data_IF_594529064725
#
_entry.id   IF_594529064725
#
_cell.length_a   1.000
_cell.length_b   1.000
_cell.length_c   1.000
_cell.angle_alpha   90.00
_cell.angle_beta   90.00
_cell.angle_gamma   90.00
#
_symmetry.space_group_name_H-M   'P 1'
#
loop_
_entity.id
_entity.type
_entity.pdbx_description
1 polymer ?
#
# COMPACT_ATOMS: atom_id res chain seq x y z
N UNK A 1 31.77 7.68 -52.25
CA UNK A 1 30.63 8.22 -52.29
C UNK A 1 29.91 7.56 -53.24
N UNK A 2 28.69 6.46 -53.37
CA UNK A 2 27.35 7.15 -52.10
C UNK A 2 27.57 6.05 -50.88
N UNK A 3 26.83 6.65 -49.77
CA UNK A 3 26.44 5.74 -48.68
C UNK A 3 25.02 5.14 -48.94
N UNK A 4 25.35 3.63 -48.34
CA UNK A 4 24.24 3.23 -48.47
C UNK A 4 23.23 3.08 -46.57
N UNK A 5 21.75 4.12 -47.16
CA UNK A 5 21.22 4.50 -45.95
C UNK A 5 20.73 3.41 -45.25
N UNK A 6 20.97 3.66 -43.65
CA UNK A 6 20.28 3.05 -42.23
C UNK A 6 19.13 3.41 -42.73
N UNK A 7 18.04 2.16 -42.97
CA UNK A 7 16.57 2.44 -42.58
C UNK A 7 15.92 1.97 -40.91
N UNK A 8 15.42 2.95 -41.16
CA UNK A 8 14.96 2.27 -39.21
C UNK A 8 13.24 1.36 -39.40
N UNK A 9 13.84 0.28 -38.70
CA UNK A 9 13.13 -0.44 -38.50
C UNK A 9 11.60 -0.14 -37.13
N UNK A 10 10.73 -0.07 -37.89
CA UNK A 10 9.54 0.85 -37.26
C UNK A 10 8.96 -0.66 -36.61
N UNK A 11 8.87 -1.07 -35.17
CA UNK A 11 8.71 -1.98 -34.88
C UNK A 11 6.96 -1.92 -33.89
N UNK A 12 5.85 -2.76 -34.49
CA UNK A 12 4.85 -2.29 -34.47
C UNK A 12 4.05 -2.34 -33.05
N UNK A 13 4.90 -1.86 -31.53
CA UNK A 13 4.41 -2.31 -30.41
C UNK A 13 3.55 -0.82 -29.60
N UNK A 14 3.72 0.12 -30.41
CA UNK A 14 2.72 1.37 -29.45
C UNK A 14 1.29 1.32 -30.06
N UNK A 15 0.38 0.31 -29.19
CA UNK A 15 -1.11 0.35 -28.89
C UNK A 15 -1.36 0.05 -27.68
N UNK A 16 -1.51 1.02 -26.51
CA UNK A 16 -2.02 0.66 -25.21
C UNK A 16 -3.49 -0.09 -25.68
N UNK A 17 -4.01 -1.23 -25.14
CA UNK A 17 -5.34 -1.79 -25.02
C UNK A 17 -6.08 -0.62 -23.88
N UNK A 18 -7.62 -0.27 -24.78
CA UNK A 18 -8.06 0.68 -23.50
C UNK A 18 -9.05 -0.75 -22.48
N UNK A 19 -9.11 -1.63 -22.48
CA UNK A 19 -10.23 -2.17 -21.81
C UNK A 19 -9.32 -2.64 -20.42
N UNK A 20 -7.89 -2.59 -20.23
CA UNK A 20 -7.64 -3.55 -18.89
C UNK A 20 -6.84 -2.22 -17.43
N UNK A 21 -8.12 -2.87 -16.70
CA UNK A 21 -7.69 -1.68 -15.28
C UNK A 21 -6.60 -2.77 -14.96
N UNK A 22 -5.62 -1.82 -13.90
CA UNK A 22 -4.43 -2.52 -13.26
C UNK A 22 -4.60 -3.41 -11.84
N UNK A 23 -3.56 -3.79 -11.93
CA UNK A 23 -4.13 -5.30 -10.93
C UNK A 23 -4.46 -4.70 -9.07
N UNK A 24 -4.71 -3.68 -8.82
CA UNK A 24 -4.63 -2.99 -7.40
C UNK A 24 -6.18 -2.43 -7.07
N UNK A 25 -7.14 -2.64 -8.34
CA UNK A 25 -8.39 -1.96 -8.13
C UNK A 25 -9.39 -2.56 -6.91
N UNK A 26 -9.45 -2.01 -5.74
CA UNK A 26 -10.20 -2.55 -4.72
C UNK A 26 -11.93 -2.52 -5.06
N UNK A 27 -12.86 -3.29 -5.31
CA UNK A 27 -13.61 -3.16 -5.41
C UNK A 27 -14.33 -3.14 -3.82
N UNK A 28 -14.95 -1.96 -3.35
CA UNK A 28 -15.88 -1.83 -1.75
C UNK A 28 -16.95 -3.24 -2.36
N UNK A 29 -17.53 -3.67 -0.99
CA UNK A 29 -18.68 -4.98 -1.37
C UNK A 29 -19.72 -4.10 -0.55
N UNK A 30 -21.14 -4.10 -0.91
CA UNK A 30 -22.21 -3.41 -0.61
C UNK A 30 -23.06 -4.18 0.44
N UNK A 31 -23.04 -3.32 1.37
CA UNK A 31 -24.13 -3.62 2.62
C UNK A 31 -24.67 -4.38 2.88
N UNK A 32 -24.04 -5.85 3.70
CA UNK A 32 -24.78 -6.70 4.26
C UNK A 32 -25.92 -6.65 5.31
N UNK A 33 -27.37 -6.33 5.21
CA UNK A 33 -27.96 -5.56 6.20
C UNK A 33 -28.91 -6.72 7.24
N UNK A 34 -28.49 -7.02 7.84
CA UNK A 34 -29.54 -7.87 8.43
C UNK A 34 -30.18 -7.28 10.17
N UNK A 35 -31.42 -6.96 9.43
CA UNK A 35 -32.12 -6.41 10.60
C UNK A 35 -32.88 -7.73 11.33
N UNK A 36 -33.32 -7.58 12.97
CA UNK A 36 -34.16 -7.98 13.82
C UNK A 36 -35.05 -6.64 14.41
N UNK A 37 -36.06 -6.79 14.35
CA UNK A 37 -37.10 -7.66 14.99
C UNK A 37 -37.29 -7.34 16.76
N UNK A 38 -38.31 -7.02 17.22
CA UNK A 38 -39.66 -6.88 16.98
C UNK A 38 -40.17 -5.17 16.62
N UNK A 39 -41.29 -4.53 17.24
CA UNK A 39 -42.08 -4.88 18.00
C UNK A 39 -43.29 -4.03 18.33
N UNK A 40 -44.40 -4.10 18.98
CA UNK A 40 -45.60 -3.11 18.91
C UNK A 40 -45.94 -2.50 20.50
N UNK A 41 -45.97 -1.34 20.89
CA UNK A 41 -47.56 -0.62 20.62
C UNK A 41 -48.84 -1.52 21.73
N UNK A 42 -49.72 -0.21 22.15
CA UNK A 42 -49.89 0.85 21.98
C UNK A 42 -50.16 2.06 23.27
N UNK A 43 -51.26 2.88 23.10
CA UNK A 43 -52.27 3.29 23.97
C UNK A 43 -52.58 5.23 24.80
N UNK A 44 -52.41 5.71 24.20
CA UNK A 44 -53.54 6.98 24.10
C UNK A 44 -53.58 7.97 25.39
N UNK A 45 -54.36 8.85 25.46
CA UNK A 45 -54.13 10.25 26.18
C UNK A 45 -55.72 10.47 27.43
N UNK A 46 -56.28 11.64 28.14
CA UNK A 46 -56.51 12.88 27.36
C UNK A 46 -56.14 14.06 28.52
N UNK A 47 -55.95 15.24 27.89
CA UNK A 47 -56.39 16.51 28.29
C UNK A 47 -56.54 17.03 29.71
N UNK A 48 -55.64 18.52 30.15
CA UNK A 48 -56.29 19.54 30.52
C UNK A 48 -55.45 20.71 30.58
N UNK A 49 -56.41 22.02 30.38
CA UNK A 49 -55.61 23.13 30.83
C UNK A 49 -56.76 23.87 31.90
N UNK A 50 -56.16 25.19 32.41
CA UNK A 50 -54.96 26.01 32.62
C UNK A 50 -54.50 27.01 33.75
N UNK A 51 -53.68 27.40 34.11
CA UNK A 51 -53.84 28.54 34.19
C UNK A 51 -52.70 29.75 34.19
N UNK A 52 -52.86 30.67 34.86
CA UNK A 52 -52.04 31.76 34.96
C UNK A 52 -50.60 31.72 35.62
N UNK A 53 -49.66 32.98 35.64
CA UNK A 53 -48.59 32.57 36.67
C UNK A 53 -47.31 33.37 35.62
N UNK A 54 -47.85 34.84 35.42
CA UNK A 54 -46.22 35.53 35.17
C UNK A 54 -45.72 35.88 36.37
N UNK A 55 -44.51 35.83 36.52
CA UNK A 55 -43.53 36.17 37.79
C UNK A 55 -42.18 36.05 37.46
N UNK A 56 -41.65 37.05 37.48
CA UNK A 56 -39.94 36.80 36.80
C UNK A 56 -39.82 37.02 38.28
N UNK A 57 -38.72 36.03 39.11
CA UNK A 57 -38.02 36.43 39.85
C UNK A 57 -36.50 35.68 39.69
N UNK A 58 -35.23 36.08 39.60
CA UNK A 58 -33.89 35.47 39.84
C UNK A 58 -33.18 34.70 40.73
N UNK A 59 -32.54 33.77 40.29
CA UNK A 59 -31.40 32.79 41.35
C UNK A 59 -31.84 31.54 41.64
N UNK A 60 -31.39 30.37 41.29
CA UNK A 60 -31.55 29.07 42.14
C UNK A 60 -31.29 27.30 41.46
N UNK A 61 -30.04 28.06 40.87
CA UNK A 61 -29.22 26.60 40.90
C UNK A 61 -29.56 25.91 39.95
N UNK A 62 -28.65 26.03 38.97
CA UNK A 62 -28.40 24.76 38.19
C UNK A 62 -28.56 23.10 38.48
N UNK A 63 -29.97 22.26 37.76
CA UNK A 63 -29.84 21.11 38.49
C UNK A 63 -29.57 19.69 37.05
N UNK A 64 -28.57 19.77 36.24
CA UNK A 64 -28.79 19.02 34.64
C UNK A 64 -27.84 18.27 34.24
N UNK A 65 -26.55 18.63 35.33
CA UNK A 65 -25.12 18.46 34.37
C UNK A 65 -24.35 17.37 34.52
N UNK A 66 -25.15 16.22 35.07
CA UNK A 66 -24.37 14.50 35.14
C UNK A 66 -25.06 13.63 34.23
N UNK A 67 -25.67 13.73 33.91
CA UNK A 67 -25.86 12.64 33.15
C UNK A 67 -25.15 12.83 31.59
N UNK A 68 -25.50 14.02 30.81
CA UNK A 68 -24.95 14.08 29.72
C UNK A 68 -23.14 13.78 29.38
N UNK A 69 -22.60 14.14 30.63
CA UNK A 69 -20.79 14.53 30.62
C UNK A 69 -20.82 13.15 30.48
N UNK A 70 -21.28 11.93 31.03
CA UNK A 70 -20.58 10.41 30.83
C UNK A 70 -20.90 9.53 29.52
N UNK A 71 -21.59 10.23 28.64
CA UNK A 71 -22.02 10.10 26.91
C UNK A 71 -21.07 10.33 26.22
N UNK A 72 -20.60 11.64 26.44
CA UNK A 72 -19.38 12.26 25.64
C UNK A 72 -18.22 11.51 25.78
N UNK A 73 -17.70 11.36 26.74
CA UNK A 73 -16.66 10.17 27.27
C UNK A 73 -16.60 9.47 26.97
N UNK A 74 -17.36 7.96 26.73
CA UNK A 74 -17.64 7.00 25.85
C UNK A 74 -17.41 6.67 24.31
N UNK A 75 -18.39 7.99 24.02
CA UNK A 75 -18.00 7.91 22.18
C UNK A 75 -16.40 8.79 21.78
N UNK A 76 -16.28 9.52 22.52
CA UNK A 76 -14.49 10.11 22.42
C UNK A 76 -13.46 8.78 22.60
N UNK A 77 -13.63 7.83 23.47
CA UNK A 77 -12.41 6.77 23.32
C UNK A 77 -12.49 5.95 21.94
N UNK A 78 -13.76 5.66 21.18
CA UNK A 78 -14.40 4.83 20.73
C UNK A 78 -13.39 5.45 18.73
N UNK A 79 -12.71 6.97 19.00
CA UNK A 79 -11.93 6.93 17.96
C UNK A 79 -10.72 6.42 18.34
N UNK A 80 -10.12 6.59 19.30
CA UNK A 80 -8.70 6.36 19.24
C UNK A 80 -7.87 5.30 19.03
N UNK A 81 -8.41 4.56 18.30
CA UNK A 81 -7.96 3.61 17.83
C UNK A 81 -7.98 2.41 16.42
N UNK A 82 -7.65 3.89 15.72
CA UNK A 82 -8.15 3.86 13.93
C UNK A 82 -6.08 3.33 13.77
N UNK A 83 -5.92 2.64 14.03
CA UNK A 83 -4.12 1.87 14.00
C UNK A 83 -3.90 1.83 12.55
N UNK A 84 -3.60 2.83 12.02
CA UNK A 84 -2.77 3.08 10.47
C UNK A 84 -2.14 1.69 10.34
N UNK A 85 -2.58 0.74 9.33
CA UNK A 85 -1.58 -0.04 8.91
C UNK A 85 -1.01 0.43 8.21
N UNK A 86 0.90 1.18 8.41
CA UNK A 86 1.87 0.84 7.67
C UNK A 86 2.39 -0.25 6.62
N UNK A 87 1.90 0.34 5.69
CA UNK A 87 2.56 -0.75 3.99
C UNK A 87 4.09 -1.12 4.06
N UNK A 88 4.41 -1.95 3.68
CA UNK A 88 5.49 -2.86 3.42
C UNK A 88 5.85 -1.98 2.06
N UNK A 89 6.66 -0.98 1.89
CA UNK A 89 6.80 -0.11 0.91
C UNK A 89 8.61 -0.59 0.52
N UNK A 90 8.44 -0.94 -0.95
CA UNK A 90 9.99 -1.02 -1.94
C UNK A 90 10.11 0.16 -2.85
N UNK A 91 10.99 1.11 -2.64
CA UNK A 91 11.63 1.57 -3.78
C UNK A 91 12.82 1.51 -4.64
N UNK A 92 13.29 2.26 -5.63
CA UNK A 92 14.30 2.35 -6.24
C UNK A 92 14.68 3.53 -6.67
N UNK A 93 15.94 3.99 -6.17
CA UNK A 93 16.27 5.33 -7.50
C UNK A 93 16.76 5.17 -8.52
N UNK A 94 16.81 3.80 -8.97
CA UNK A 94 17.32 3.17 -10.11
C UNK A 94 16.33 3.20 -11.10
N UNK A 95 15.25 3.50 -10.87
CA UNK A 95 14.18 2.87 -11.91
C UNK A 95 13.20 4.05 -11.74
N UNK A 96 12.64 4.80 -12.81
CA UNK A 96 11.86 5.62 -13.22
C UNK A 96 10.88 5.84 -13.99
N UNK A 97 9.70 5.82 -13.97
CA UNK A 97 8.17 5.68 -15.16
C UNK A 97 8.43 4.60 -16.14
N UNK A 98 9.36 3.31 -15.43
CA UNK A 98 9.31 2.12 -16.24
C UNK A 98 10.78 2.13 -16.92
N UNK A 99 11.63 3.40 -16.86
CA UNK A 99 13.04 3.21 -17.77
C UNK A 99 13.67 2.71 -17.27
N UNK A 100 14.86 1.69 -17.47
CA UNK A 100 16.12 1.44 -17.25
C UNK A 100 17.36 2.23 -17.28
N UNK A 101 18.20 2.19 -17.08
CA UNK A 101 19.81 2.68 -17.05
C UNK A 101 20.50 1.50 -17.72
N UNK A 102 20.65 1.22 -19.01
CA UNK A 102 21.30 0.85 -19.63
C UNK A 102 22.22 -0.01 -18.89
N UNK A 103 22.85 0.13 -17.55
CA UNK A 103 24.13 -0.54 -16.71
C UNK A 103 23.27 -1.52 -15.86
N UNK A 104 21.65 -1.70 -15.98
CA UNK A 104 21.34 -2.76 -15.45
C UNK A 104 20.55 -3.78 -16.68
N UNK A 105 20.82 -3.30 -17.21
CA UNK A 105 20.53 -4.82 -18.28
C UNK A 105 21.70 -6.08 -18.25
N UNK A 106 21.73 -6.97 -19.24
CA UNK A 106 22.64 -7.97 -19.54
C UNK A 106 23.95 -7.68 -19.76
N UNK A 107 25.21 -8.18 -19.31
CA UNK A 107 26.28 -8.43 -19.75
C UNK A 107 26.32 -9.03 -21.19
N UNK A 108 26.11 -10.26 -21.45
CA UNK A 108 25.76 -11.51 -22.32
C UNK A 108 25.43 -10.34 -23.58
N UNK A 109 25.69 -10.53 -24.76
CA UNK A 109 25.90 -10.53 -26.20
C UNK A 109 24.61 -10.41 -26.52
N UNK A 110 24.32 -9.05 -27.23
CA UNK A 110 22.95 -8.85 -27.85
C UNK A 110 22.42 -7.49 -26.28
N UNK A 111 22.76 -8.09 -25.41
CA UNK A 111 21.84 -7.10 -24.17
C UNK A 111 22.41 -5.81 -23.90
N UNK A 112 24.13 -5.77 -24.08
CA UNK A 112 24.66 -4.13 -24.36
C UNK A 112 24.94 -3.68 -23.04
N UNK A 113 24.32 -4.22 -21.71
CA UNK A 113 24.47 -3.80 -20.74
C UNK A 113 25.71 -3.97 -19.51
N UNK A 114 25.75 -4.57 -18.25
CA UNK A 114 26.62 -4.75 -17.21
C UNK A 114 26.28 -5.55 -15.92
N UNK A 115 25.07 -5.55 -16.20
CA UNK A 115 24.40 -7.14 -15.56
C UNK A 115 24.94 -6.36 -13.87
N UNK A 116 24.49 -4.70 -13.39
CA UNK A 116 24.76 -4.18 -12.41
C UNK A 116 23.03 -4.06 -11.90
N UNK A 117 23.17 -4.96 -10.18
CA UNK A 117 22.01 -5.33 -9.73
C UNK A 117 21.45 -3.62 -9.48
N UNK A 118 19.83 -3.40 -9.71
CA UNK A 118 19.55 -1.93 -9.38
C UNK A 118 19.64 -1.91 -7.76
N UNK A 119 19.96 -0.42 -7.37
CA UNK A 119 19.65 -0.23 -5.69
C UNK A 119 18.37 0.24 -5.10
N UNK A 120 18.11 -1.20 -3.64
CA UNK A 120 17.01 -1.06 -3.38
C UNK A 120 16.54 -0.31 -1.94
N UNK A 121 15.56 0.50 -1.58
CA UNK A 121 15.28 0.79 -0.24
C UNK A 121 14.25 0.14 0.09
N UNK A 122 13.57 0.14 1.40
CA UNK A 122 12.27 -0.94 2.10
C UNK A 122 11.94 -0.15 3.01
N UNK A 123 10.79 0.41 3.69
CA UNK A 123 10.15 1.23 4.30
C UNK A 123 9.40 0.49 4.95
N UNK A 124 9.42 0.76 6.15
CA UNK A 124 7.76 0.43 7.20
C UNK A 124 7.74 -1.17 7.50
N UNK A 125 9.29 -2.42 7.47
CA UNK A 125 8.73 -3.81 7.59
C UNK A 125 7.75 -4.23 8.63
N UNK A 126 7.19 -5.49 8.69
CA UNK A 126 6.37 -5.50 9.53
C UNK A 126 6.83 -5.72 10.82
N UNK A 127 6.24 -5.63 11.97
CA UNK A 127 6.62 -5.92 13.48
C UNK A 127 6.91 -7.25 13.59
N UNK A 128 8.27 -7.89 14.05
CA UNK A 128 8.64 -9.62 14.18
C UNK A 128 9.19 -9.74 13.01
N UNK A 129 9.46 -9.05 11.66
CA UNK A 129 10.21 -9.26 10.80
C UNK A 129 11.59 -9.71 11.02
N UNK A 130 12.07 -10.76 11.18
CA UNK A 130 13.45 -12.05 11.12
C UNK A 130 14.59 -11.71 9.95
N UNK A 131 14.36 -11.96 8.71
CA UNK A 131 14.39 -11.45 7.61
C UNK A 131 13.61 -11.22 6.24
N UNK A 132 14.30 -11.08 5.01
CA UNK A 132 13.60 -10.77 4.27
C UNK A 132 14.59 -11.64 3.32
N UNK A 133 13.55 -11.75 2.09
CA UNK A 133 14.31 -12.39 0.62
C UNK A 133 13.49 -11.67 -0.18
N UNK A 134 14.34 -11.75 -1.56
CA UNK A 134 14.19 -10.49 -2.71
C UNK A 134 14.03 -12.23 -3.72
N UNK A 135 13.62 -11.54 -4.40
CA UNK A 135 13.07 -12.48 -5.96
C UNK A 135 12.91 -11.40 -6.96
N UNK A 136 13.22 -11.50 -8.25
CA UNK A 136 13.22 -10.40 -9.62
C UNK A 136 13.04 -11.26 -10.60
N UNK A 137 11.65 -11.05 -11.12
CA UNK A 137 11.95 -12.24 -12.60
C UNK A 137 10.97 -11.25 -13.46
N UNK A 138 11.46 -11.54 -14.38
CA UNK A 138 10.90 -11.27 -15.81
C UNK A 138 9.69 -12.65 -16.51
N UNK A 139 8.41 -11.90 -16.30
CA UNK A 139 7.39 -12.98 -17.08
C UNK A 139 7.51 -13.51 -18.28
N UNK A 140 8.03 -12.46 -19.16
CA UNK A 140 7.82 -12.58 -20.77
C UNK A 140 8.88 -13.21 -21.57
N UNK A 141 10.31 -13.13 -20.49
CA UNK A 141 11.53 -13.73 -21.19
C UNK A 141 11.20 -15.55 -21.39
N UNK A 142 12.05 -15.89 -22.22
CA UNK A 142 11.96 -17.90 -23.01
C UNK A 142 10.38 -17.53 -23.55
N UNK A 143 9.74 -16.58 -23.67
CA UNK A 143 8.35 -16.80 -24.57
C UNK A 143 7.61 -17.14 -23.60
N UNK A 144 7.43 -16.13 -22.65
CA UNK A 144 6.44 -16.47 -21.83
C UNK A 144 6.65 -17.64 -20.35
N UNK A 145 7.51 -17.99 -20.58
CA UNK A 145 8.13 -18.78 -19.56
C UNK A 145 8.63 -18.48 -17.99
N UNK A 146 9.32 -17.07 -18.40
CA UNK A 146 9.68 -16.09 -17.33
C UNK A 146 11.49 -16.59 -17.10
N UNK A 147 11.65 -15.85 -16.22
CA UNK A 147 13.04 -15.73 -16.16
C UNK A 147 13.45 -15.26 -14.55
N UNK A 148 14.40 -15.82 -14.04
CA UNK A 148 14.59 -15.42 -12.45
C UNK A 148 16.23 -14.55 -12.67
N UNK A 149 15.74 -13.14 -12.82
CA UNK A 149 17.08 -12.20 -12.55
C UNK A 149 18.04 -11.95 -11.81
N UNK A 150 17.14 -11.80 -10.59
CA UNK A 150 17.94 -12.30 -9.08
C UNK A 150 17.07 -12.57 -7.87
N UNK A 151 17.82 -13.57 -6.78
CA UNK A 151 17.65 -14.32 -6.46
C UNK A 151 18.11 -13.75 -4.94
N UNK A 152 17.44 -14.16 -3.97
CA UNK A 152 18.23 -13.51 -2.57
C UNK A 152 17.79 -14.17 -0.85
N UNK A 153 18.42 -14.73 -0.41
CA UNK A 153 17.37 -14.85 0.69
C UNK A 153 18.24 -14.65 2.21
N UNK A 154 17.61 -14.85 3.70
CA UNK A 154 18.40 -14.58 4.56
C UNK A 154 19.32 -13.16 4.53
N UNK A 155 18.62 -12.11 4.31
CA UNK A 155 18.93 -10.60 4.43
C UNK A 155 18.27 -10.22 5.83
N UNK A 156 19.33 -9.32 6.38
CA UNK A 156 18.62 -9.52 7.90
C UNK A 156 17.63 -8.43 8.02
N UNK A 157 16.85 -8.35 9.03
CA UNK A 157 15.74 -7.37 9.10
C UNK A 157 15.82 -6.05 9.34
N UNK A 158 17.47 -6.20 10.07
CA UNK A 158 17.80 -4.94 10.64
C UNK A 158 18.61 -3.77 9.01
N UNK A 159 18.99 -4.79 7.93
CA UNK A 159 18.68 -3.90 6.73
C UNK A 159 17.87 -3.21 6.38
N UNK A 160 17.88 -2.11 5.95
CA UNK A 160 17.14 -0.78 4.97
C UNK A 160 16.83 -0.69 3.56
N UNK A 161 17.89 -1.76 3.00
CA UNK A 161 17.21 -1.93 1.81
C UNK A 161 19.14 -2.56 0.87
N UNK A 162 19.20 -2.65 -0.33
CA UNK A 162 20.46 -3.16 -0.74
C UNK A 162 21.00 -2.19 -1.81
N UNK A 163 22.06 -1.85 -2.11
CA UNK A 163 22.80 -0.64 -2.83
C UNK A 163 23.46 -1.40 -3.96
N UNK A 164 23.23 -0.26 -5.09
CA UNK A 164 23.72 -0.62 -6.54
C UNK A 164 24.66 -2.23 -6.61
N UNK A 165 24.15 -2.88 -7.22
CA UNK A 165 25.25 -4.06 -7.50
C UNK A 165 25.38 -4.93 -6.18
N UNK A 166 24.32 -4.95 -5.26
CA UNK A 166 24.69 -5.74 -4.14
C UNK A 166 24.66 -7.01 -4.54
N UNK A 167 23.69 -7.46 -5.53
CA UNK A 167 23.42 -8.66 -6.17
C UNK A 167 24.81 -9.07 -7.25
N UNK A 168 26.18 -8.66 -6.88
CA UNK A 168 27.16 -8.97 -7.70
C UNK A 168 27.32 -10.22 -7.42
N UNK A 169 28.19 -10.80 -8.09
CA UNK A 169 28.92 -12.09 -7.88
C UNK A 169 29.72 -12.49 -6.20
N UNK A 170 29.30 -13.33 -6.11
CA UNK A 170 30.12 -13.64 -4.58
C UNK A 170 29.48 -12.85 -3.51
N UNK A 171 28.33 -11.97 -3.99
CA UNK A 171 27.75 -11.28 -2.55
C UNK A 171 28.65 -10.37 -2.21
N UNK A 172 29.59 -10.26 -2.23
CA UNK A 172 30.40 -8.71 -1.63
C UNK A 172 29.73 -7.51 -0.64
N UNK A 173 28.66 -7.16 -1.50
CA UNK A 173 28.02 -5.98 -1.38
C UNK A 173 26.60 -6.69 -0.44
N UNK A 174 26.34 -7.54 -0.13
CA UNK A 174 24.86 -7.83 0.19
C UNK A 174 25.28 -7.69 1.88
N UNK A 175 23.84 -7.75 2.92
CA UNK A 175 24.56 -7.70 4.24
C UNK A 175 25.11 -9.28 4.66
N UNK A 176 25.75 -8.86 5.78
CA UNK A 176 26.27 -10.42 6.20
C UNK A 176 24.81 -11.18 6.63
N UNK A 177 25.09 -12.77 6.56
CA UNK A 177 23.97 -13.92 6.50
C UNK A 177 23.35 -14.20 5.30
N UNK A 178 23.15 -13.12 4.59
CA UNK A 178 22.35 -12.63 3.00
C UNK A 178 23.55 -14.13 2.30
N UNK A 179 21.99 -14.79 1.64
CA UNK A 179 22.55 -15.82 0.30
C UNK A 179 22.06 -15.33 -0.82
N UNK A 180 22.94 -15.52 -1.88
CA UNK A 180 22.80 -15.41 -3.39
C UNK A 180 22.32 -16.52 -3.85
N UNK A 181 21.57 -16.39 -4.39
CA UNK A 181 20.89 -18.21 -5.48
C UNK A 181 21.55 -17.82 -7.14
#
# INVERSE_FOLDING_TARGET
>A
MPQLGSRPIQHPLDRPDPGVPPPWSVRKSPDGLHRRGFFRCPSRPPRRLPFFGLLLRYAGLFREDRMSLRLGFTMLALVAFATQAQAFEISSPSVSDGKWNAKYLGDKAGCGGKSVSIALAWKDPPAGTKSYALTMFDTDANGGKGFWHWLAWNIPASAKGLDEGAGAEGGKRMPKGSVLG
#
